data_IF_587075101719
#
_entry.id   IF_587075101719
#
_cell.length_a   1.000
_cell.length_b   1.000
_cell.length_c   1.000
_cell.angle_alpha   90.00
_cell.angle_beta   90.00
_cell.angle_gamma   90.00
#
_symmetry.space_group_name_H-M   'P 1'
#
loop_
_entity.id
_entity.type
_entity.pdbx_description
1 polymer ?
#
# COMPACT_ATOMS: atom_id res chain seq x y z
N UNK A 1 0.06 -14.87 -13.90
CA UNK A 1 0.29 -14.64 -13.56
C UNK A 1 0.62 -14.81 -12.91
N UNK A 2 0.69 -13.98 -12.38
CA UNK A 2 1.24 -13.75 -11.93
C UNK A 2 1.21 -13.55 -11.13
N UNK A 3 1.80 -13.25 -10.55
CA UNK A 3 1.71 -12.79 -9.69
C UNK A 3 1.94 -12.17 -8.96
N UNK A 4 2.09 -11.86 -9.13
CA UNK A 4 2.15 -10.90 -8.91
C UNK A 4 2.11 -10.90 -7.56
N UNK A 5 1.98 -10.94 -6.69
CA UNK A 5 2.34 -10.69 -5.50
C UNK A 5 3.06 -11.39 -4.84
N UNK A 6 3.44 -11.60 -4.61
CA UNK A 6 4.20 -11.97 -3.72
C UNK A 6 3.73 -11.93 -2.73
N UNK A 7 3.30 -11.98 -2.33
CA UNK A 7 3.40 -11.97 -0.98
C UNK A 7 3.30 -12.65 -0.72
N UNK A 8 3.58 -13.69 0.41
CA UNK A 8 3.07 -14.39 0.73
C UNK A 8 2.65 -14.62 1.59
N UNK A 9 2.05 -15.16 1.81
CA UNK A 9 0.67 -14.94 2.40
C UNK A 9 0.34 -15.14 3.29
N UNK A 10 0.96 -14.85 4.50
CA UNK A 10 1.15 -13.95 5.96
C UNK A 10 1.93 -13.09 6.10
N UNK A 11 2.27 -12.34 4.81
CA UNK A 11 3.02 -11.20 5.13
C UNK A 11 3.03 -10.01 4.69
N UNK A 12 2.35 -9.12 4.86
CA UNK A 12 1.94 -7.79 4.40
C UNK A 12 3.03 -7.39 3.76
N UNK A 13 3.10 -6.60 2.40
CA UNK A 13 3.75 -5.63 2.00
C UNK A 13 4.78 -4.66 1.98
N UNK A 14 4.63 -4.23 3.65
CA UNK A 14 4.93 -3.46 4.30
C UNK A 14 4.34 -3.02 5.35
N UNK A 15 4.95 -2.74 6.61
CA UNK A 15 4.60 -2.43 7.66
C UNK A 15 5.26 -1.32 8.18
N UNK A 16 4.60 -0.58 8.80
CA UNK A 16 4.50 0.86 9.40
C UNK A 16 4.59 1.06 11.28
N UNK A 17 5.16 2.30 11.59
CA UNK A 17 4.78 2.13 13.07
C UNK A 17 5.31 1.22 14.03
N UNK A 18 6.63 0.47 13.49
CA UNK A 18 6.36 -0.57 14.57
C UNK A 18 5.87 -1.86 14.14
N UNK A 19 5.33 -2.38 13.36
CA UNK A 19 4.18 -3.18 12.65
C UNK A 19 2.88 -3.16 13.54
N UNK A 20 2.15 -1.57 13.85
CA UNK A 20 1.18 -1.76 14.12
C UNK A 20 0.20 -1.06 12.75
N UNK A 21 0.95 -0.75 12.05
CA UNK A 21 0.11 -0.56 10.19
C UNK A 21 0.48 -1.26 9.76
N UNK A 22 -0.11 -2.30 8.43
CA UNK A 22 0.23 -3.39 7.79
C UNK A 22 -0.08 -2.52 6.42
N UNK A 23 0.40 -2.65 5.26
CA UNK A 23 0.16 -1.72 4.06
C UNK A 23 0.18 -3.60 3.21
N UNK A 24 -0.63 -3.45 2.40
CA UNK A 24 -0.78 -4.42 1.41
C UNK A 24 -1.75 -3.80 0.11
N UNK A 25 -1.01 -4.60 -1.44
CA UNK A 25 -1.83 -4.22 -2.66
C UNK A 25 -2.24 -5.69 -2.88
N UNK A 26 -3.33 -6.03 -3.75
CA UNK A 26 -3.56 -7.20 -4.18
C UNK A 26 -4.66 -6.55 -5.97
N UNK A 27 -3.94 -7.88 -6.87
CA UNK A 27 -4.67 -7.56 -8.16
C UNK A 27 -5.42 -8.52 -7.77
N UNK A 28 -7.10 -8.65 -8.09
CA UNK A 28 -8.09 -9.55 -8.59
C UNK A 28 -8.95 -9.90 -9.80
N UNK A 29 -8.19 -10.75 -10.85
CA UNK A 29 -8.94 -10.98 -11.61
C UNK A 29 -10.60 -10.96 -11.88
N UNK A 30 -11.48 -10.11 -11.81
CA UNK A 30 -12.94 -10.05 -11.87
C UNK A 30 -13.72 -11.05 -12.58
N UNK A 31 -14.63 -11.38 -12.62
CA UNK A 31 -15.46 -12.17 -13.49
C UNK A 31 -16.16 -10.92 -14.26
N UNK A 32 -16.24 -10.10 -13.80
CA UNK A 32 -16.96 -8.80 -14.93
C UNK A 32 -15.92 -8.04 -15.31
N UNK A 33 -16.03 -7.15 -16.06
CA UNK A 33 -15.20 -6.19 -16.76
C UNK A 33 -15.31 -4.79 -15.98
N UNK A 34 -14.26 -5.05 -14.52
CA UNK A 34 -13.78 -3.24 -14.19
C UNK A 34 -12.59 -2.51 -14.80
N UNK A 35 -12.33 -1.40 -14.12
CA UNK A 35 -11.16 -0.78 -14.40
C UNK A 35 -10.40 -0.46 -13.35
N UNK A 36 -11.04 -1.08 -12.09
CA UNK A 36 -10.50 -0.83 -10.97
C UNK A 36 -10.61 -1.81 -9.77
N UNK A 37 -9.04 -2.76 -10.42
CA UNK A 37 -9.48 -3.99 -9.23
C UNK A 37 -8.01 -4.22 -8.98
N UNK A 38 -7.37 -3.02 -8.87
CA UNK A 38 -6.15 -3.35 -7.43
C UNK A 38 -6.95 -2.12 -6.49
N UNK A 39 -6.50 -3.45 -4.94
CA UNK A 39 -7.25 -3.28 -4.14
C UNK A 39 -6.16 -3.14 -3.22
N UNK A 40 -5.81 -1.20 -2.57
CA UNK A 40 -5.04 -1.09 -1.63
C UNK A 40 -5.70 -1.05 0.04
N UNK A 41 -4.91 -2.17 0.80
CA UNK A 41 -5.34 -2.40 2.31
C UNK A 41 -3.96 -1.60 3.07
N UNK A 42 -5.33 -0.97 4.06
CA UNK A 42 -4.47 -0.50 5.41
C UNK A 42 -5.15 -1.60 6.46
N UNK A 43 -4.48 -2.10 7.68
CA UNK A 43 -4.83 -2.59 8.50
C UNK A 43 -3.49 -1.92 9.61
N UNK A 44 -4.73 -1.70 10.86
CA UNK A 44 -4.21 -1.42 12.02
C UNK A 44 -3.82 -2.77 13.17
N UNK A 45 -3.07 -2.97 13.61
CA UNK A 45 -2.50 -4.16 14.53
C UNK A 45 -2.95 -3.78 15.70
N UNK A 46 -3.52 -2.79 16.22
CA UNK A 46 -3.24 -2.22 17.91
C UNK A 46 -4.69 -1.91 18.36
N UNK A 47 -4.39 -2.10 19.65
CA UNK A 47 -5.65 -1.65 20.18
C UNK A 47 -6.44 -0.57 19.92
N UNK A 48 -8.34 -0.51 20.23
CA UNK A 48 -8.63 0.51 19.27
C UNK A 48 -8.62 1.85 19.97
N UNK A 49 -8.33 1.87 21.06
CA UNK A 49 -8.01 3.74 21.51
C UNK A 49 -6.38 3.93 20.89
N UNK A 50 -5.68 3.22 20.29
CA UNK A 50 -4.67 3.92 19.64
C UNK A 50 -4.65 3.78 17.87
N UNK A 51 -5.53 3.49 17.49
CA UNK A 51 -5.93 2.77 16.02
C UNK A 51 -6.14 4.39 15.48
N UNK A 52 -5.47 4.88 14.70
CA UNK A 52 -5.26 6.25 13.56
C UNK A 52 -7.05 6.48 13.16
N UNK A 53 -7.09 4.57 12.20
CA UNK A 53 -8.17 4.76 10.86
C UNK A 53 -9.24 4.58 11.88
N UNK A 54 -9.28 4.26 12.92
CA UNK A 54 -10.77 3.66 13.74
C UNK A 54 -11.57 2.55 13.17
N UNK A 55 -10.99 1.76 12.58
CA UNK A 55 -11.17 0.70 11.38
C UNK A 55 -10.52 -0.41 11.91
N UNK A 56 -10.45 -1.60 11.90
CA UNK A 56 -9.40 -2.59 11.53
C UNK A 56 -8.85 -2.73 10.41
N UNK A 57 -10.16 -2.16 9.36
CA UNK A 57 -8.74 -2.50 8.22
C UNK A 57 -9.90 -1.32 6.93
N UNK A 58 -9.04 -0.66 6.14
CA UNK A 58 -9.68 0.02 5.49
C UNK A 58 -8.75 -0.27 3.57
N UNK A 59 -10.12 -0.55 3.34
CA UNK A 59 -9.16 -0.49 1.50
C UNK A 59 -10.03 -0.04 0.42
N UNK A 60 -9.36 0.52 -0.72
CA UNK A 60 -10.21 1.31 -1.47
C UNK A 60 -9.46 0.64 -2.58
N UNK A 61 -10.36 0.75 -4.07
CA UNK A 61 -9.36 0.57 -5.35
C UNK A 61 -9.37 1.21 -5.97
N UNK A 62 -8.28 0.91 -6.75
CA UNK A 62 -7.86 1.82 -7.66
C UNK A 62 -7.82 1.15 -9.28
N UNK A 63 -7.75 2.20 -10.06
CA UNK A 63 -7.47 1.82 -11.51
C UNK A 63 -6.22 1.15 -12.02
N UNK A 64 -5.48 1.10 -12.93
CA UNK A 64 -4.31 0.80 -13.35
C UNK A 64 -3.49 2.50 -13.43
N UNK A 65 -4.37 3.30 -14.02
CA UNK A 65 -3.54 4.73 -14.09
C UNK A 65 -3.13 5.10 -12.69
N UNK A 66 -4.59 5.23 -11.56
CA UNK A 66 -3.99 5.89 -10.64
C UNK A 66 -3.05 5.27 -9.64
N UNK A 67 -2.94 3.36 -10.03
CA UNK A 67 -2.08 2.84 -9.24
C UNK A 67 -0.79 3.74 -9.47
N UNK A 68 -0.53 3.62 -10.72
CA UNK A 68 0.67 4.13 -11.17
C UNK A 68 1.37 5.76 -11.26
N UNK A 69 0.09 6.43 -11.02
CA UNK A 69 0.19 8.28 -10.05
C UNK A 69 0.63 7.92 -8.87
N UNK A 70 0.37 6.84 -8.46
CA UNK A 70 0.67 6.48 -7.03
C UNK A 70 1.78 6.43 -6.82
N UNK A 71 1.91 5.36 -7.54
CA UNK A 71 3.92 4.51 -7.34
C UNK A 71 4.62 5.86 -7.96
N UNK A 72 4.43 6.50 -9.26
CA UNK A 72 5.44 7.26 -9.53
C UNK A 72 5.49 8.72 -8.07
N UNK A 73 4.65 9.15 -7.93
CA UNK A 73 4.63 10.13 -7.00
C UNK A 73 5.47 9.90 -5.33
N UNK A 74 5.28 8.72 -5.39
CA UNK A 74 6.28 7.88 -4.43
C UNK A 74 7.23 8.11 -4.43
N UNK A 75 8.23 7.24 -5.74
CA UNK A 75 9.05 7.24 -5.83
C UNK A 75 9.52 8.38 -6.11
N UNK A 76 8.98 9.65 -6.89
CA UNK A 76 9.78 10.96 -6.88
C UNK A 76 9.91 11.43 -5.57
N UNK A 77 9.04 11.34 -4.48
CA UNK A 77 9.49 11.89 -3.53
C UNK A 77 10.58 11.10 -2.60
N UNK A 78 10.72 9.97 -2.77
CA UNK A 78 11.69 8.90 -2.67
C UNK A 78 13.28 9.23 -2.87
N UNK A 79 13.06 9.95 -4.28
CA UNK A 79 14.58 10.40 -4.92
C UNK A 79 14.83 11.80 -4.21
N UNK A 80 14.03 12.55 -4.12
CA UNK A 80 14.14 13.76 -3.83
C UNK A 80 14.45 13.58 -2.42
N UNK A 81 13.66 12.58 -1.25
CA UNK A 81 14.15 12.64 0.00
C UNK A 81 15.99 11.84 0.03
N UNK A 82 15.84 11.05 -0.72
CA UNK A 82 17.79 10.70 -0.68
C UNK A 82 18.46 11.77 -0.93
N UNK A 83 18.21 12.75 -2.13
CA UNK A 83 19.10 13.40 -2.29
C UNK A 83 18.97 14.71 -1.67
N UNK A 84 18.09 14.80 -0.29
CA UNK A 84 18.53 15.84 0.34
C UNK A 84 19.13 15.76 1.93
N UNK A 85 18.98 14.10 2.07
CA UNK A 85 19.85 13.11 2.65
C UNK A 85 21.07 13.69 2.40
N UNK A 86 21.67 13.57 1.16
CA UNK A 86 22.68 12.93 0.55
C UNK A 86 23.25 14.77 1.03
N UNK A 87 22.42 15.50 0.42
CA UNK A 87 23.12 17.32 0.86
C UNK A 87 23.62 17.58 2.35
N UNK A 88 23.00 16.80 3.46
CA UNK A 88 22.87 16.96 4.48
C UNK A 88 24.36 16.53 4.78
N UNK A 89 24.99 15.76 4.28
CA UNK A 89 26.08 15.22 5.10
C UNK A 89 27.09 16.17 4.98
#
# INVERSE_FOLDING_TARGET
>A
MLTILPNNENKPLLTLFDGQLSVDVEFEQPEEVFDDNITFFLRENCPPEMKLLKADEVSFNLTSAQARTLAQSLLAAAEKNDQWLARRK
#
